data_IF_789257588656
#
_entry.id   IF_789257588656
#
_cell.length_a   1.000
_cell.length_b   1.000
_cell.length_c   1.000
_cell.angle_alpha   90.00
_cell.angle_beta   90.00
_cell.angle_gamma   90.00
#
_symmetry.space_group_name_H-M   'P 1'
#
loop_
_entity.id
_entity.type
_entity.pdbx_description
1 polymer ?
#
# COMPACT_ATOMS: atom_id res chain seq x y z
N UNK A 1 28.76 2.42 45.93
CA UNK A 1 27.60 2.95 45.14
C UNK A 1 26.50 1.47 45.59
N UNK A 2 25.52 2.36 46.06
CA UNK A 2 24.48 1.64 45.84
C UNK A 2 23.38 0.96 45.68
N UNK A 3 23.29 -0.58 45.59
CA UNK A 3 22.62 -1.38 44.50
C UNK A 3 20.92 -0.46 44.41
N UNK A 4 20.78 -0.25 45.15
CA UNK A 4 19.37 0.66 44.80
C UNK A 4 18.56 1.83 44.06
N UNK A 5 20.55 2.61 44.13
CA UNK A 5 20.14 3.40 43.18
C UNK A 5 20.68 3.07 41.67
N UNK A 6 21.34 2.02 41.06
CA UNK A 6 21.83 1.07 40.19
C UNK A 6 20.67 0.52 39.80
N UNK A 7 19.31 -0.20 40.70
CA UNK A 7 17.86 -0.43 40.33
C UNK A 7 17.04 0.67 39.83
N UNK A 8 17.24 1.87 40.83
CA UNK A 8 16.07 3.24 40.08
C UNK A 8 16.72 3.55 39.37
N UNK A 9 18.52 3.91 38.57
CA UNK A 9 18.98 4.34 37.09
C UNK A 9 18.86 3.19 36.44
N UNK A 10 18.29 2.15 36.34
CA UNK A 10 17.86 0.96 35.45
C UNK A 10 16.30 1.54 34.91
N UNK A 11 15.59 1.37 35.87
CA UNK A 11 14.10 1.77 35.88
C UNK A 11 13.64 2.79 34.52
N UNK A 12 14.22 4.25 35.39
CA UNK A 12 14.66 5.58 34.71
C UNK A 12 14.84 5.42 33.17
N UNK A 13 15.94 4.55 33.10
CA UNK A 13 16.27 4.22 31.63
C UNK A 13 15.25 3.16 30.51
N UNK A 14 15.07 2.42 31.37
CA UNK A 14 13.83 1.62 30.98
C UNK A 14 12.63 2.09 30.66
N UNK A 15 12.22 3.26 31.37
CA UNK A 15 10.75 4.15 31.26
C UNK A 15 11.21 4.94 30.09
N UNK A 16 12.56 5.52 30.17
CA UNK A 16 12.73 6.55 28.87
C UNK A 16 12.44 6.01 27.41
N UNK A 17 13.08 4.59 27.14
CA UNK A 17 13.31 3.55 25.76
C UNK A 17 11.74 3.20 25.84
N UNK A 18 10.68 3.13 26.58
CA UNK A 18 9.87 2.37 26.37
C UNK A 18 9.05 3.99 25.80
N UNK A 19 9.10 4.44 26.43
CA UNK A 19 8.12 6.20 25.61
C UNK A 19 8.79 6.28 24.06
N UNK A 20 10.15 6.46 23.93
CA UNK A 20 10.69 6.14 22.80
C UNK A 20 10.21 5.73 21.73
N UNK A 21 9.98 4.15 22.11
CA UNK A 21 9.61 2.88 21.27
C UNK A 21 8.25 3.50 20.76
N UNK A 22 7.06 3.32 22.34
CA UNK A 22 5.79 3.74 21.48
C UNK A 22 5.98 5.00 21.00
N UNK A 23 6.76 6.01 20.23
CA UNK A 23 6.49 7.44 19.94
C UNK A 23 6.94 7.22 18.07
N UNK A 24 8.02 6.09 18.32
CA UNK A 24 8.64 5.62 17.01
C UNK A 24 7.35 4.62 16.08
N UNK A 25 6.41 4.00 17.36
CA UNK A 25 5.77 2.87 16.69
C UNK A 25 4.34 3.82 15.98
N UNK A 26 3.57 4.76 16.88
CA UNK A 26 2.87 5.73 16.33
C UNK A 26 3.30 6.41 15.24
N UNK A 27 4.13 6.73 14.94
CA UNK A 27 4.97 7.54 14.28
C UNK A 27 5.17 6.96 12.86
N UNK A 28 5.42 5.49 13.08
CA UNK A 28 5.52 4.49 12.06
C UNK A 28 3.97 4.28 11.41
N UNK A 29 3.49 3.61 12.06
CA UNK A 29 1.85 3.56 11.75
C UNK A 29 1.44 4.38 11.11
N UNK A 30 1.29 5.66 11.02
CA UNK A 30 0.52 6.49 9.72
C UNK A 30 1.70 6.17 8.21
N UNK A 31 2.78 6.12 8.59
CA UNK A 31 3.69 5.27 7.36
C UNK A 31 3.09 4.38 6.85
N UNK A 32 3.12 3.24 7.37
CA UNK A 32 2.31 1.86 6.93
C UNK A 32 1.12 1.77 6.42
N UNK A 33 -0.22 2.51 7.49
CA UNK A 33 -1.56 2.79 6.62
C UNK A 33 -0.98 3.77 5.50
N UNK A 34 -0.58 4.65 5.20
CA UNK A 34 -0.26 5.10 3.87
C UNK A 34 0.23 4.18 2.83
N UNK A 35 1.11 3.41 3.17
CA UNK A 35 1.70 2.29 1.89
C UNK A 35 0.63 1.57 1.77
N UNK A 36 -0.13 0.85 2.79
CA UNK A 36 -1.53 -0.29 2.83
C UNK A 36 -2.68 0.39 1.81
N UNK A 37 -2.80 1.59 2.14
CA UNK A 37 -3.85 2.35 1.18
C UNK A 37 -3.45 2.67 -0.26
N UNK A 38 -2.12 2.43 -0.43
CA UNK A 38 -1.57 2.49 -2.07
C UNK A 38 -1.68 1.27 -2.80
N UNK A 39 -1.22 0.26 -1.51
CA UNK A 39 -1.45 -1.37 -2.54
C UNK A 39 -2.71 -1.31 -2.73
N UNK A 40 -3.44 -1.25 -1.80
CA UNK A 40 -5.03 -1.47 -2.04
C UNK A 40 -5.13 -0.79 -2.89
N UNK A 41 -5.08 0.54 -3.19
CA UNK A 41 -5.72 1.42 -4.35
C UNK A 41 -5.06 1.19 -6.15
N UNK A 42 -3.88 0.08 -6.13
CA UNK A 42 -2.99 -0.28 -7.18
C UNK A 42 -3.68 -1.44 -7.12
N UNK A 43 -3.90 -2.33 -6.37
CA UNK A 43 -4.64 -3.61 -6.49
C UNK A 43 -6.13 -3.58 -7.44
N UNK A 44 -6.90 -2.47 -6.43
CA UNK A 44 -8.18 -1.92 -6.72
C UNK A 44 -8.39 -1.30 -8.76
N UNK A 45 -7.02 -1.00 -8.54
CA UNK A 45 -7.18 -0.77 -10.48
C UNK A 45 -6.34 -1.91 -11.30
N UNK A 46 -5.87 -2.70 -10.87
CA UNK A 46 -5.23 -3.76 -11.35
C UNK A 46 -6.39 -4.45 -11.50
N UNK A 47 -7.59 -4.87 -10.73
CA UNK A 47 -8.45 -5.92 -10.83
C UNK A 47 -9.50 -5.25 -11.64
N UNK A 48 -9.80 -3.93 -11.96
CA UNK A 48 -10.74 -2.86 -12.62
C UNK A 48 -9.93 -3.08 -14.21
N UNK A 49 -8.78 -3.62 -13.94
CA UNK A 49 -8.13 -3.71 -15.68
C UNK A 49 -8.00 -4.97 -16.11
N UNK A 50 -8.54 -5.83 -15.17
CA UNK A 50 -8.49 -7.26 -16.01
C UNK A 50 -9.70 -7.29 -15.78
N UNK A 51 -11.16 -6.97 -15.69
CA UNK A 51 -12.40 -6.56 -15.75
C UNK A 51 -12.69 -5.94 -17.04
N UNK A 52 -11.89 -5.43 -17.57
CA UNK A 52 -11.90 -4.30 -18.49
C UNK A 52 -11.17 -4.97 -19.53
N UNK A 53 -10.08 -5.68 -19.20
CA UNK A 53 -9.61 -6.46 -20.58
C UNK A 53 -10.50 -7.77 -20.65
N UNK A 54 -10.92 -8.47 -19.69
CA UNK A 54 -12.44 -9.54 -20.15
C UNK A 54 -13.07 -9.10 -21.12
N UNK A 55 -13.42 -7.78 -20.71
CA UNK A 55 -14.73 -7.05 -21.50
C UNK A 55 -14.26 -6.83 -22.58
N UNK A 56 -13.00 -6.53 -22.93
CA UNK A 56 -12.45 -6.19 -24.41
C UNK A 56 -12.45 -7.20 -25.03
N UNK A 57 -11.55 -8.61 -24.35
CA UNK A 57 -11.94 -9.73 -24.95
C UNK A 57 -13.07 -10.25 -25.87
N UNK A 58 -14.44 -10.21 -24.81
CA UNK A 58 -15.53 -10.57 -25.67
C UNK A 58 -15.98 -10.21 -27.04
N UNK A 59 -15.58 -8.82 -27.33
CA UNK A 59 -15.38 -7.86 -28.44
C UNK A 59 -14.95 -7.98 -29.16
N UNK A 60 -13.57 -8.52 -29.07
CA UNK A 60 -12.05 -8.28 -30.43
C UNK A 60 -11.80 -9.79 -30.24
N UNK A 61 -12.20 -10.58 -29.32
CA UNK A 61 -11.89 -12.63 -29.40
C UNK A 61 -10.20 -12.40 -29.64
N UNK A 62 -9.34 -11.28 -28.79
CA UNK A 62 -7.91 -11.41 -28.95
C UNK A 62 -7.57 -10.36 -27.69
N UNK A 63 -6.38 -10.88 -26.95
CA UNK A 63 -5.64 -10.39 -25.78
C UNK A 63 -5.89 -9.07 -25.82
N UNK A 64 -5.69 -8.39 -24.67
CA UNK A 64 -5.30 -6.88 -24.53
C UNK A 64 -3.80 -6.92 -24.33
N UNK A 65 -3.01 -7.04 -25.46
CA UNK A 65 -1.77 -6.80 -25.73
C UNK A 65 -1.43 -5.51 -25.29
N UNK A 66 -0.36 -5.09 -24.98
CA UNK A 66 0.25 -3.53 -24.69
C UNK A 66 1.46 -3.52 -25.02
N UNK A 67 1.90 -3.19 -25.95
CA UNK A 67 3.26 -2.27 -26.28
C UNK A 67 3.12 -0.58 -24.93
N UNK A 68 4.27 -1.15 -24.16
CA UNK A 68 4.45 -0.62 -23.15
C UNK A 68 4.90 0.67 -23.54
N UNK A 69 5.48 0.88 -25.18
CA UNK A 69 6.05 2.09 -25.39
C UNK A 69 5.01 2.97 -26.48
N UNK A 70 3.74 2.09 -26.60
CA UNK A 70 2.85 2.62 -28.07
C UNK A 70 1.42 3.80 -27.38
N UNK A 71 1.67 4.70 -27.30
CA UNK A 71 0.54 5.72 -26.92
C UNK A 71 -0.51 5.37 -27.58
N UNK A 72 -0.63 4.47 -28.79
CA UNK A 72 -1.97 3.96 -29.16
C UNK A 72 -3.06 3.29 -28.68
N UNK A 73 -3.98 4.40 -27.71
CA UNK A 73 -4.92 2.88 -27.26
C UNK A 73 -5.74 2.51 -28.25
N UNK A 74 -5.49 1.05 -28.33
CA UNK A 74 -6.30 0.46 -29.14
C UNK A 74 -8.07 0.47 -28.62
N UNK A 75 -8.62 0.48 -29.71
CA UNK A 75 -10.37 1.02 -29.23
C UNK A 75 -10.72 -0.32 -28.29
N UNK A 76 -10.94 0.16 -26.90
CA UNK A 76 -11.85 -0.94 -25.78
C UNK A 76 -13.14 -0.54 -25.67
N UNK A 77 -14.16 -0.51 -26.11
CA UNK A 77 -15.54 0.24 -26.01
C UNK A 77 -15.49 0.27 -24.44
N UNK A 78 -15.50 1.67 -24.19
CA UNK A 78 -16.07 2.60 -22.81
C UNK A 78 -17.75 1.87 -22.71
N UNK A 79 -17.83 1.30 -21.59
CA UNK A 79 -19.68 0.77 -21.59
C UNK A 79 -20.27 2.19 -22.14
N UNK A 80 -21.12 1.13 -23.12
CA UNK A 80 -22.40 2.19 -23.55
C UNK A 80 -23.09 2.98 -22.59
N UNK A 81 -23.03 4.10 -22.40
CA UNK A 81 -24.36 4.69 -22.04
C UNK A 81 -25.57 4.32 -21.80
N UNK A 82 -25.86 3.73 -21.12
CA UNK A 82 -27.69 3.48 -21.65
C UNK A 82 -28.35 4.39 -21.66
#
# INVERSE_FOLDING_TARGET
MDNDTLINQARDLYAALHVEQNLLSIQNKRRFDRLDDLVTHAYCRYQRRLNRCVLCYQFRLNDCFRDFCEKRQRFCPAKRPR
#
